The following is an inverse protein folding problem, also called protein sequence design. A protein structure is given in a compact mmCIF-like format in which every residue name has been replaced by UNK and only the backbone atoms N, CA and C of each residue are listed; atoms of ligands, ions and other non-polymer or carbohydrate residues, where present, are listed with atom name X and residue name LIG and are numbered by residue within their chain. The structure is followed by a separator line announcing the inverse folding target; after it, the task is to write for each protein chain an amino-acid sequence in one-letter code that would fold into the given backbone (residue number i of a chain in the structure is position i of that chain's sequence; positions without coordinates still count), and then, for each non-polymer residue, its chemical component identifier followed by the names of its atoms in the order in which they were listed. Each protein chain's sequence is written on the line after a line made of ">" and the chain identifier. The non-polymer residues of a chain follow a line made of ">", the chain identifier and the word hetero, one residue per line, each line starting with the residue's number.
data_IF_941701474863
#
_entry.id   IF_941701474863
#
_cell.length_a   1.000
_cell.length_b   1.000
_cell.length_c   1.000
_cell.angle_alpha   90.00
_cell.angle_beta   90.00
_cell.angle_gamma   90.00
#
_symmetry.space_group_name_H-M   'P 1'
#
loop_
_entity.id
_entity.type
_entity.pdbx_description
1 polymer ?
#
# COMPACT_ATOMS: atom_id res chain seq x y z
N UNK A 1 3.91 -20.56 -1.14
CA UNK A 1 4.50 -19.66 0.25
C UNK A 1 4.33 -20.54 1.15
N UNK A 2 5.33 -20.75 2.13
CA UNK A 2 5.05 -21.84 3.33
C UNK A 2 4.91 -20.48 4.25
N UNK A 3 3.75 -20.66 5.07
CA UNK A 3 2.50 -20.29 6.18
C UNK A 3 2.04 -18.39 5.64
N UNK A 4 1.69 -18.70 4.48
CA UNK A 4 0.56 -17.51 4.23
C UNK A 4 -0.81 -17.69 4.64
N UNK A 5 -1.11 -18.35 5.29
CA UNK A 5 -2.85 -19.33 5.96
C UNK A 5 -2.35 -18.05 7.33
N UNK A 6 -1.27 -18.82 8.08
CA UNK A 6 -1.04 -18.42 9.49
C UNK A 6 -0.99 -16.77 9.55
N UNK A 7 0.24 -16.17 8.44
CA UNK A 7 -0.01 -14.73 8.90
C UNK A 7 -1.60 -14.14 8.43
N UNK A 8 -2.15 -15.04 7.07
CA UNK A 8 -3.84 -14.34 7.43
C UNK A 8 -4.11 -13.78 8.80
N UNK A 9 -4.48 -14.98 9.25
CA UNK A 9 -4.77 -15.40 10.55
C UNK A 9 -4.00 -14.23 11.72
N UNK A 10 -2.81 -14.37 11.70
CA UNK A 10 -2.39 -13.14 13.06
C UNK A 10 -2.57 -12.30 12.35
N UNK A 11 -2.57 -11.59 11.10
CA UNK A 11 -3.03 -9.77 10.74
C UNK A 11 -4.68 -9.61 10.90
N UNK A 12 -5.69 -10.44 11.23
CA UNK A 12 -6.78 -10.48 11.61
C UNK A 12 -7.64 -9.43 10.38
N UNK A 13 -7.21 -9.67 9.09
CA UNK A 13 -8.29 -9.12 8.23
C UNK A 13 -9.50 -10.03 8.11
N UNK A 14 -10.75 -9.27 8.24
CA UNK A 14 -12.01 -9.83 7.88
C UNK A 14 -11.68 -10.18 6.13
N UNK A 15 -12.10 -11.88 5.95
CA UNK A 15 -12.80 -11.68 4.49
C UNK A 15 -13.70 -11.09 3.82
N UNK A 16 -13.36 -10.50 2.67
CA UNK A 16 -14.45 -10.57 1.90
C UNK A 16 -14.36 -8.68 1.77
N UNK A 17 -13.86 -7.98 2.31
CA UNK A 17 -12.91 -6.53 2.11
C UNK A 17 -13.20 -5.72 1.02
N UNK A 18 -13.86 -6.80 0.05
CA UNK A 18 -13.26 -6.31 -1.54
C UNK A 18 -12.16 -5.78 -2.49
N UNK A 19 -11.39 -4.70 -1.51
CA UNK A 19 -9.75 -4.42 -1.80
C UNK A 19 -8.84 -5.36 -1.53
N UNK A 20 -7.89 -5.68 -2.10
CA UNK A 20 -6.75 -5.89 -1.63
C UNK A 20 -5.78 -5.52 -0.50
N UNK A 21 -5.99 -6.34 0.11
CA UNK A 21 -4.59 -6.11 1.46
C UNK A 21 -3.73 -5.84 1.46
N UNK A 22 -3.06 -5.44 1.97
CA UNK A 22 -1.54 -5.75 2.12
C UNK A 22 -0.49 -5.02 3.56
N UNK A 23 0.36 -6.24 3.63
CA UNK A 23 1.37 -5.69 5.00
C UNK A 23 2.82 -6.12 3.89
N UNK A 24 3.40 -4.96 4.60
CA UNK A 24 5.20 -5.48 4.25
C UNK A 24 6.05 -5.80 6.03
N UNK A 25 6.77 -6.68 5.55
CA UNK A 25 7.36 -7.31 7.12
C UNK A 25 8.72 -6.94 6.76
N UNK A 26 9.45 -7.33 8.07
CA UNK A 26 10.84 -7.07 7.88
C UNK A 26 11.45 -8.72 7.93
N UNK A 27 12.35 -9.06 8.18
CA UNK A 27 13.01 -10.50 7.80
C UNK A 27 13.09 -11.28 8.79
N UNK A 28 12.33 -10.70 10.70
CA UNK A 28 12.09 -11.40 11.03
C UNK A 28 10.66 -11.80 11.44
N UNK A 29 9.45 -11.80 10.22
CA UNK A 29 8.24 -11.30 10.00
C UNK A 29 7.13 -10.85 11.01
N UNK A 30 7.90 -9.60 11.39
CA UNK A 30 7.69 -8.26 12.20
C UNK A 30 6.99 -7.61 11.12
N UNK A 31 5.82 -6.64 11.51
CA UNK A 31 5.59 -5.63 10.41
C UNK A 31 6.16 -4.24 10.41
N UNK A 32 6.20 -3.71 9.53
CA UNK A 32 6.81 -2.69 9.03
C UNK A 32 5.58 -1.40 9.33
N UNK A 33 4.54 -2.00 8.55
CA UNK A 33 3.51 -1.00 7.72
C UNK A 33 2.53 -1.80 6.82
N UNK A 34 1.45 -1.34 6.77
CA UNK A 34 0.31 -2.32 6.23
C UNK A 34 -0.28 -1.26 5.34
N UNK A 35 -1.64 -1.66 4.72
CA UNK A 35 -2.46 -0.61 3.80
C UNK A 35 -3.56 -0.15 4.51
N UNK A 36 -3.62 0.01 5.74
CA UNK A 36 -4.75 0.36 6.18
C UNK A 36 -3.93 1.62 6.84
N UNK A 37 -5.07 2.93 5.81
CA UNK A 37 -4.35 4.56 6.13
C UNK A 37 -5.10 4.73 6.86
N UNK A 38 -5.39 6.36 7.36
CA UNK A 38 -5.78 7.42 8.14
C UNK A 38 -7.23 7.32 7.95
N UNK A 39 -7.70 6.65 7.04
CA UNK A 39 -8.59 6.61 6.37
C UNK A 39 -9.70 5.35 5.75
N UNK A 40 -8.66 4.41 5.94
CA UNK A 40 -8.89 2.85 5.81
C UNK A 40 -8.17 2.11 4.61
N UNK A 41 -8.69 1.08 4.47
CA UNK A 41 -7.32 0.13 3.39
C UNK A 41 -7.80 0.84 1.92
N UNK A 42 -6.41 1.52 1.74
CA UNK A 42 -5.66 2.11 0.45
C UNK A 42 -5.56 1.48 -1.16
N UNK A 43 -5.75 0.02 -1.02
CA UNK A 43 -6.07 -1.04 -1.91
C UNK A 43 -5.66 -0.50 -3.58
N UNK A 44 -5.98 -0.07 -4.28
CA UNK A 44 -5.97 0.63 -5.29
C UNK A 44 -6.02 2.17 -5.41
N UNK A 45 -4.67 2.92 -4.98
CA UNK A 45 -4.98 3.96 -4.64
C UNK A 45 -4.94 4.68 -5.57
N UNK A 46 -6.44 5.51 -5.21
CA UNK A 46 -6.89 6.89 -6.30
C UNK A 46 -6.94 8.25 -5.55
N UNK A 47 -7.34 8.32 -4.56
CA UNK A 47 -7.38 9.87 -3.94
C UNK A 47 -6.09 10.38 -3.45
N UNK A 48 -6.02 11.68 -3.64
CA UNK A 48 -4.52 12.08 -2.92
C UNK A 48 -4.12 11.39 -1.47
N UNK A 49 -4.69 11.45 -1.19
CA UNK A 49 -4.98 10.51 0.84
C UNK A 49 -4.44 9.26 0.25
N UNK A 50 -4.94 8.49 -0.09
CA UNK A 50 -4.27 7.36 -0.55
C UNK A 50 -2.96 7.01 -1.04
N UNK A 51 -3.09 7.99 -2.14
CA UNK A 51 -1.21 7.82 -3.22
C UNK A 51 -0.66 8.38 -2.10
N UNK A 52 -0.59 9.26 -1.20
CA UNK A 52 0.10 9.92 -0.50
C UNK A 52 0.67 8.81 1.10
N UNK A 53 -0.70 8.23 1.33
CA UNK A 53 0.05 6.97 2.13
C UNK A 53 0.77 5.67 1.52
N UNK A 54 0.19 5.41 0.59
CA UNK A 54 0.92 4.72 -0.33
C UNK A 54 2.01 4.68 -0.48
N UNK A 55 2.26 6.00 -0.97
CA UNK A 55 3.95 6.45 -0.94
C UNK A 55 4.78 6.30 0.40
N UNK A 56 4.30 6.90 1.64
CA UNK A 56 4.87 6.83 2.72
C UNK A 56 5.04 4.85 3.19
N UNK A 57 4.43 4.16 2.62
CA UNK A 57 4.54 2.63 3.07
C UNK A 57 5.83 2.44 2.09
N UNK A 58 6.44 2.81 0.59
CA UNK A 58 7.18 2.42 0.09
C UNK A 58 8.12 2.94 1.13
N UNK A 59 8.34 3.97 1.25
CA UNK A 59 9.63 4.96 1.76
C UNK A 59 9.61 4.34 3.01
N UNK A 60 8.96 4.09 4.34
CA UNK A 60 9.16 3.39 5.57
C UNK A 60 9.89 1.74 5.15
N UNK A 61 9.46 1.48 3.93
CA UNK A 61 9.84 -0.04 3.82
C UNK A 61 11.16 -0.66 2.54
N UNK A 62 11.57 0.93 2.31
CA UNK A 62 11.89 0.51 1.19
C UNK A 62 13.76 0.59 1.84
N UNK A 63 14.59 -0.97 1.11
CA UNK A 63 15.79 -1.06 1.04
C UNK A 63 16.53 -0.24 0.33
N UNK A 64 16.89 -0.58 -0.88
CA UNK A 64 17.69 -0.09 -2.08
C UNK A 64 16.74 0.87 -3.18
N UNK A 65 15.82 1.62 -2.92
CA UNK A 65 15.61 2.50 -3.67
C UNK A 65 15.69 3.64 -3.83
N UNK A 66 16.46 4.20 -4.46
CA UNK A 66 17.25 5.69 -4.61
C UNK A 66 16.12 7.13 -4.62
N UNK A 67 16.11 7.96 -4.18
CA UNK A 67 15.14 9.54 -4.57
C UNK A 67 14.85 9.31 -5.61
N UNK A 68 15.50 8.85 -6.77
CA UNK A 68 15.10 9.20 -7.89
C UNK A 68 14.04 8.45 -8.48
N UNK A 69 13.99 7.19 -7.87
CA UNK A 69 13.69 5.91 -8.26
C UNK A 69 12.00 5.84 -6.94
N UNK A 70 12.01 6.25 -6.11
CA UNK A 70 10.82 6.83 -5.33
C UNK A 70 9.87 8.20 -5.84
N UNK A 71 10.55 9.03 -6.83
CA UNK A 71 10.18 10.18 -7.41
C UNK A 71 9.81 9.62 -8.57
N UNK A 72 9.90 8.58 -9.50
CA UNK A 72 9.59 8.11 -10.11
C UNK A 72 8.50 7.05 -10.38
N UNK A 73 8.22 5.98 -9.08
CA UNK A 73 7.05 5.66 -8.55
C UNK A 73 5.97 6.64 -8.37
N UNK A 74 6.12 7.75 -7.65
CA UNK A 74 5.08 8.95 -7.31
C UNK A 74 4.44 9.76 -8.59
N UNK A 75 5.64 9.77 -9.61
CA UNK A 75 4.91 10.42 -10.78
C UNK A 75 4.10 9.15 -11.62
N UNK A 76 4.48 7.64 -11.43
CA UNK A 76 3.71 6.60 -12.25
C UNK A 76 2.38 6.76 -11.42
N UNK A 77 2.60 6.76 -10.08
CA UNK A 77 0.98 6.56 -9.43
C UNK A 77 0.13 7.45 -9.61
N UNK A 78 0.59 8.93 -9.69
CA UNK A 78 0.00 10.28 -9.78
C UNK A 78 -0.59 10.36 -11.45
N UNK A 79 0.19 9.90 -12.26
CA UNK A 79 -0.62 9.44 -14.14
C UNK A 79 -1.45 8.55 -13.81
N UNK A 80 -1.02 7.60 -13.00
CA UNK A 80 -2.25 6.37 -13.04
C UNK A 80 -3.50 6.65 -12.27
N UNK A 81 -3.50 7.56 -11.46
CA UNK A 81 -4.64 7.86 -10.07
C UNK A 81 -5.30 9.25 -10.70
N UNK A 82 -4.49 10.18 -11.52
CA UNK A 82 -5.23 11.66 -11.74
C UNK A 82 -6.68 11.75 -12.79
N UNK A 83 -6.49 10.30 -13.76
CA UNK A 83 -7.92 10.11 -14.36
C UNK A 83 -8.87 9.67 -13.94
N UNK A 84 -8.74 8.99 -12.99
CA UNK A 84 -9.62 8.48 -12.13
C UNK A 84 -10.06 9.39 -10.81
N UNK A 85 -9.58 9.90 -10.42
CA UNK A 85 -10.12 11.56 -9.81
C UNK A 85 -11.40 12.08 -10.15
N UNK A 86 -11.14 12.54 -11.66
CA UNK A 86 -11.81 13.52 -12.47
C UNK A 86 -13.24 12.73 -12.53
N UNK A 87 -13.42 11.31 -12.82
CA UNK A 87 -14.73 10.65 -13.04
C UNK A 87 -15.42 10.22 -12.29
N UNK A 88 -15.66 11.00 -10.62
CA UNK A 88 -16.28 10.89 -9.57
C UNK A 88 -17.34 12.23 -9.49
N UNK A 89 -17.41 13.44 -10.72
CA UNK A 89 -17.42 14.57 -10.90
C UNK A 89 -19.08 14.26 -11.53
#
# INVERSE_FOLDING_TARGET
>A
MQNGEQAATKLGHVANSGLPWMTILDSTGEEIVNSDGPQGNVGCPITKEECGYFMTMIEQSKQRLTSQQTSDLATALDAYAAPKRRGND
#
